data_IF_792223580910
#
_entry.id   IF_792223580910
#
_cell.length_a   1.000
_cell.length_b   1.000
_cell.length_c   1.000
_cell.angle_alpha   90.00
_cell.angle_beta   90.00
_cell.angle_gamma   90.00
#
_symmetry.space_group_name_H-M   'P 1'
#
loop_
_entity.id
_entity.type
_entity.pdbx_description
1 polymer ?
#
# COMPACT_ATOMS: atom_id res chain seq x y z
N UNK A 1 7.06 5.48 -15.01
CA UNK A 1 6.37 5.36 -13.73
C UNK A 1 5.47 4.01 -13.09
N UNK A 2 6.04 3.19 -12.45
CA UNK A 2 5.06 1.98 -11.98
C UNK A 2 4.00 1.81 -10.85
N UNK A 3 3.46 1.67 -11.18
CA UNK A 3 2.58 1.02 -9.82
C UNK A 3 2.59 -0.10 -9.74
N UNK A 4 2.70 -0.98 -8.51
CA UNK A 4 1.69 -2.29 -8.17
C UNK A 4 0.87 -2.35 -7.06
N UNK A 5 -0.25 -2.96 -7.51
CA UNK A 5 -1.12 -2.98 -5.89
C UNK A 5 -1.07 -4.96 -5.89
N UNK A 6 -1.31 -4.97 -4.81
CA UNK A 6 -1.43 -6.57 -4.37
C UNK A 6 -3.19 -6.64 -4.45
N UNK A 7 -3.51 -7.46 -4.97
CA UNK A 7 -5.07 -7.53 -4.94
C UNK A 7 -5.75 -8.73 -4.62
N UNK A 8 -5.41 -9.61 -4.22
CA UNK A 8 -5.80 -11.43 -3.84
C UNK A 8 -6.60 -11.40 -2.92
N UNK A 9 -7.10 -12.72 -3.20
CA UNK A 9 -8.39 -13.40 -2.51
C UNK A 9 -7.73 -14.15 -1.19
N UNK A 10 -6.09 -14.41 -1.25
CA UNK A 10 -5.84 -15.43 -0.05
C UNK A 10 -4.62 -14.73 0.72
N UNK A 11 -4.08 -15.21 1.90
CA UNK A 11 -2.86 -14.81 2.45
C UNK A 11 -1.60 -14.53 2.59
N UNK A 12 -1.63 -16.36 1.43
CA UNK A 12 0.14 -16.69 1.62
C UNK A 12 0.38 -15.60 0.02
N UNK A 13 -0.73 -15.75 -0.73
CA UNK A 13 0.10 -15.03 -2.10
C UNK A 13 0.50 -13.56 -1.61
N UNK A 14 -0.32 -12.61 -0.62
CA UNK A 14 0.06 -11.93 -0.65
C UNK A 14 1.36 -11.17 0.27
N UNK A 15 1.64 -12.02 0.71
CA UNK A 15 3.22 -12.22 1.95
C UNK A 15 4.03 -12.25 1.02
N UNK A 16 4.43 -13.43 -0.33
CA UNK A 16 4.98 -13.85 -0.87
C UNK A 16 5.40 -12.79 -2.11
N UNK A 17 3.84 -11.92 -2.95
CA UNK A 17 4.05 -10.84 -4.01
C UNK A 17 4.97 -9.77 -3.07
N UNK A 18 4.56 -9.60 -1.47
CA UNK A 18 4.87 -8.09 -1.42
C UNK A 18 6.58 -8.35 -0.70
N UNK A 19 6.57 -9.34 -0.51
CA UNK A 19 8.32 -9.95 -0.16
C UNK A 19 9.33 -9.54 -1.42
N UNK A 20 8.57 -10.16 -2.56
CA UNK A 20 9.21 -10.22 -3.77
C UNK A 20 9.56 -8.22 -4.67
N UNK A 21 8.65 -7.60 -3.96
CA UNK A 21 8.31 -6.42 -4.66
C UNK A 21 9.06 -5.18 -3.58
N UNK A 22 9.20 -5.59 -2.68
CA UNK A 22 9.90 -4.43 -1.56
C UNK A 22 10.89 -4.00 -2.00
N UNK A 23 11.83 -4.63 -2.80
CA UNK A 23 13.10 -3.56 -3.32
C UNK A 23 12.92 -3.20 -4.66
N UNK A 24 11.50 -3.50 -5.49
CA UNK A 24 11.69 -3.42 -6.64
C UNK A 24 11.77 -1.74 -6.95
N UNK A 25 11.88 -0.89 -8.04
CA UNK A 25 11.81 0.57 -8.09
C UNK A 25 10.73 0.86 -8.81
N UNK A 26 9.76 0.54 -7.67
CA UNK A 26 8.31 1.32 -8.01
C UNK A 26 8.20 2.71 -7.32
N UNK A 27 7.33 3.50 -8.17
CA UNK A 27 6.57 4.87 -7.52
C UNK A 27 5.52 4.13 -6.61
N UNK A 28 4.57 3.29 -6.63
CA UNK A 28 4.03 3.28 -5.64
C UNK A 28 3.63 1.63 -5.63
N UNK A 29 3.92 0.80 -4.20
CA UNK A 29 3.70 -0.69 -4.06
C UNK A 29 1.99 -0.58 -2.87
N UNK A 30 1.29 -1.10 -2.93
CA UNK A 30 -0.25 -1.17 -1.96
C UNK A 30 -0.52 -2.35 -2.03
N UNK A 31 -1.32 -2.70 -0.77
CA UNK A 31 -1.91 -4.20 -0.48
C UNK A 31 -3.22 -3.78 -0.02
N UNK A 32 -4.17 -4.21 -0.76
CA UNK A 32 -5.56 -4.56 -0.14
C UNK A 32 -5.66 -5.32 1.01
N UNK A 33 -6.16 -5.32 2.58
CA UNK A 33 -6.40 -6.09 3.75
C UNK A 33 -7.39 -5.45 4.77
N UNK A 34 -7.56 -6.39 5.85
CA UNK A 34 -8.04 -5.72 7.30
C UNK A 34 -6.69 -5.60 7.24
N UNK A 35 -6.87 -4.62 8.69
CA UNK A 35 -5.71 -4.04 9.31
C UNK A 35 -4.92 -5.47 9.96
N UNK A 36 -5.57 -6.17 10.77
CA UNK A 36 -5.59 -7.28 11.13
C UNK A 36 -4.47 -8.09 9.94
N UNK A 37 -4.88 -8.40 8.96
CA UNK A 37 -4.38 -9.17 7.98
C UNK A 37 -3.00 -8.68 7.81
N UNK A 38 -2.95 -7.19 7.32
CA UNK A 38 -1.77 -6.03 7.07
C UNK A 38 -0.65 -6.26 8.48
N UNK A 39 -1.18 -6.23 9.09
CA UNK A 39 -0.14 -6.48 10.69
C UNK A 39 0.58 -7.81 10.94
N UNK A 40 -0.20 -8.81 10.66
CA UNK A 40 0.11 -10.42 10.09
C UNK A 40 1.24 -10.45 9.35
N UNK A 41 1.20 -10.12 8.12
CA UNK A 41 2.11 -9.90 7.09
C UNK A 41 3.30 -9.06 7.12
N UNK A 42 2.90 -7.98 7.77
CA UNK A 42 4.24 -6.65 7.87
C UNK A 42 5.42 -7.96 8.97
N UNK A 43 4.82 -8.33 10.21
CA UNK A 43 5.26 -8.84 11.44
C UNK A 43 6.03 -10.13 11.09
N UNK A 44 5.30 -10.95 10.15
CA UNK A 44 5.68 -12.06 9.46
C UNK A 44 7.52 -11.73 8.52
N UNK A 45 7.50 -11.03 7.69
CA UNK A 45 7.96 -9.96 6.89
C UNK A 45 9.03 -9.51 7.89
N UNK A 46 9.03 -8.82 8.76
CA UNK A 46 10.09 -8.57 9.24
C UNK A 46 10.95 -9.70 10.28
N UNK A 47 10.39 -10.39 10.54
CA UNK A 47 10.82 -11.99 10.97
C UNK A 47 11.46 -12.43 9.71
N UNK A 48 11.34 -12.50 8.34
CA UNK A 48 11.96 -12.38 7.52
C UNK A 48 13.15 -12.15 7.22
N UNK A 49 13.66 -10.81 7.48
CA UNK A 49 14.45 -9.84 7.38
C UNK A 49 14.09 -8.64 7.24
N UNK A 50 12.70 -8.39 6.34
CA UNK A 50 12.74 -7.18 5.39
C UNK A 50 13.30 -6.42 6.12
N UNK A 51 13.49 -4.75 5.56
CA UNK A 51 14.04 -3.86 6.53
C UNK A 51 12.77 -2.55 6.73
N UNK A 52 12.78 -2.35 8.00
CA UNK A 52 11.69 -1.22 8.54
C UNK A 52 10.94 -0.71 7.14
N UNK A 53 12.42 0.47 6.93
CA UNK A 53 11.89 1.48 5.40
C UNK A 53 11.61 0.92 4.48
N UNK A 54 11.73 -0.44 4.48
CA UNK A 54 11.30 -0.79 2.85
C UNK A 54 9.77 -1.27 3.23
N UNK A 55 9.22 -1.31 4.51
CA UNK A 55 7.46 -1.87 5.00
C UNK A 55 7.21 -0.43 4.63
N UNK A 56 7.97 0.75 4.91
CA UNK A 56 7.74 1.56 5.59
C UNK A 56 6.40 2.32 4.25
N UNK A 57 7.42 1.85 3.43
CA UNK A 57 6.87 2.65 2.13
C UNK A 57 5.76 1.91 1.46
N UNK A 58 5.34 0.66 2.10
CA UNK A 58 3.87 0.41 1.45
C UNK A 58 2.28 0.96 2.04
N UNK A 59 1.82 1.53 0.81
CA UNK A 59 0.25 1.29 0.95
C UNK A 59 -0.30 0.75 1.63
N UNK A 60 -1.06 0.10 2.57
CA UNK A 60 -1.70 -0.94 3.19
C UNK A 60 -2.65 -0.42 4.12
N UNK A 61 -4.15 -0.64 4.59
CA UNK A 61 -5.08 -0.65 3.39
C UNK A 61 -5.24 0.22 1.94
N UNK A 62 -5.17 -0.35 1.16
CA UNK A 62 -5.60 0.92 -0.12
C UNK A 62 -6.92 0.83 0.22
N UNK A 63 -7.03 2.13 -0.31
CA UNK A 63 -8.24 3.09 -0.47
C UNK A 63 -8.38 4.24 0.18
N UNK A 64 -8.88 5.17 -0.19
CA UNK A 64 -8.83 6.79 0.47
C UNK A 64 -10.52 6.17 1.17
N UNK A 65 -10.81 7.14 2.56
CA UNK A 65 -12.06 6.83 3.12
C UNK A 65 -13.14 7.42 2.75
N UNK A 66 -13.77 6.26 1.86
CA UNK A 66 -15.46 6.97 1.34
C UNK A 66 -16.40 6.09 1.94
N UNK A 67 -16.29 5.23 3.20
CA UNK A 67 -17.54 4.29 3.51
C UNK A 67 -17.81 3.40 3.03
N UNK A 68 -16.57 2.90 2.00
CA UNK A 68 -16.54 1.94 0.68
C UNK A 68 -17.17 0.61 1.79
N UNK A 69 -18.48 -0.10 1.12
CA UNK A 69 -18.87 -1.79 1.52
C UNK A 69 -19.11 -2.46 0.57
N UNK A 70 -18.80 -1.85 -0.56
CA UNK A 70 -18.87 -3.05 -1.98
C UNK A 70 -18.08 -3.01 -2.67
N UNK A 71 -17.66 -3.86 -3.64
CA UNK A 71 -16.41 -4.25 -4.43
C UNK A 71 -16.25 -2.96 -5.42
N UNK A 72 -17.19 -2.28 -6.07
CA UNK A 72 -17.08 -1.24 -6.61
C UNK A 72 -17.38 -0.17 -5.86
N UNK A 73 -17.22 0.03 -4.69
CA UNK A 73 -16.58 1.42 -4.10
C UNK A 73 -15.55 1.19 -3.78
N UNK A 74 -14.73 0.02 -3.57
CA UNK A 74 -13.85 0.07 -3.19
C UNK A 74 -12.74 0.28 -3.83
N UNK A 75 -13.18 -0.21 -5.51
CA UNK A 75 -12.59 -0.04 -6.31
C UNK A 75 -11.84 2.17 -7.02
N UNK A 76 -13.52 2.15 -6.50
CA UNK A 76 -13.92 3.65 -6.63
C UNK A 76 -12.38 4.72 -5.68
N UNK A 77 -12.48 4.26 -4.08
CA UNK A 77 -11.66 4.33 -3.35
C UNK A 77 -9.97 3.74 -3.84
N UNK A 78 -10.09 3.04 -4.06
CA UNK A 78 -8.12 2.66 -4.93
C UNK A 78 -7.96 3.54 -5.87
N UNK A 79 -8.99 3.90 -6.74
CA UNK A 79 -8.72 4.62 -8.24
C UNK A 79 -8.31 6.03 -7.76
N UNK A 80 -9.17 6.48 -6.47
CA UNK A 80 -9.18 7.76 -5.93
C UNK A 80 -7.87 7.97 -5.47
N UNK A 81 -7.33 7.20 -4.53
CA UNK A 81 -5.98 7.06 -3.89
C UNK A 81 -4.65 7.67 -4.81
N UNK A 82 -4.65 6.10 -5.90
CA UNK A 82 -3.80 5.93 -7.31
C UNK A 82 -4.09 7.48 -7.96
N UNK A 83 -5.00 7.85 -8.00
CA UNK A 83 -5.08 9.55 -8.33
C UNK A 83 -4.65 11.05 -7.98
N UNK A 84 -4.81 10.45 -6.81
CA UNK A 84 -4.21 11.60 -5.35
C UNK A 84 -2.44 11.56 -5.71
N UNK A 85 -2.28 10.18 -5.51
CA UNK A 85 -0.38 10.02 -4.74
C UNK A 85 0.01 10.34 -6.80
N UNK A 86 -0.56 10.32 -7.20
CA UNK A 86 0.01 10.42 -9.17
C UNK A 86 0.27 12.49 -9.15
N UNK A 87 -1.49 12.82 -8.64
CA UNK A 87 -1.19 14.43 -8.78
C UNK A 87 -0.65 15.02 -7.46
N UNK A 88 -0.55 14.79 -6.37
CA UNK A 88 0.00 15.43 -5.75
C UNK A 88 1.03 15.11 -4.80
N UNK A 89 1.84 14.69 -5.95
CA UNK A 89 3.57 14.02 -5.68
C UNK A 89 3.68 13.49 -4.77
N UNK A 90 2.73 12.19 -4.46
CA UNK A 90 3.04 11.21 -3.16
C UNK A 90 1.96 11.15 -1.80
N UNK A 91 1.28 12.81 -2.02
CA UNK A 91 0.25 12.62 -1.13
C UNK A 91 -1.13 12.15 -1.24
N UNK A 92 -1.41 11.22 -0.14
CA UNK A 92 -2.99 10.62 -0.40
C UNK A 92 -3.78 11.41 0.71
N UNK A 93 -4.92 12.34 0.58
CA UNK A 93 -5.85 11.72 1.36
C UNK A 93 -5.99 11.57 2.33
N UNK A 94 -5.85 11.79 3.82
CA UNK A 94 -6.35 10.40 4.96
C UNK A 94 -5.53 9.62 5.51
N UNK A 95 -3.55 9.89 4.86
CA UNK A 95 -3.04 9.52 5.38
C UNK A 95 -1.81 10.52 5.83
N UNK A 96 -1.05 10.02 6.81
CA UNK A 96 -0.28 10.61 7.44
C UNK A 96 1.27 10.29 6.47
N UNK A 97 1.78 11.50 5.45
CA UNK A 97 2.71 11.08 4.72
C UNK A 97 4.00 10.64 5.56
N UNK A 98 4.83 9.45 5.35
CA UNK A 98 6.03 9.25 5.69
C UNK A 98 6.94 10.22 4.94
N UNK A 99 7.20 11.17 6.15
CA UNK A 99 8.49 12.14 5.50
C UNK A 99 8.84 12.52 4.17
N UNK A 100 7.43 13.33 3.44
CA UNK A 100 7.73 13.98 2.20
C UNK A 100 8.66 15.03 2.89
N UNK A 101 10.27 15.00 2.89
CA UNK A 101 11.22 16.18 2.53
C UNK A 101 10.52 17.05 1.32
N UNK A 102 9.90 18.17 1.49
CA UNK A 102 9.03 19.18 0.47
C UNK A 102 10.24 19.74 -0.31
N UNK A 103 10.80 19.02 -1.49
CA UNK A 103 12.30 20.39 -2.01
C UNK A 103 11.72 21.75 -2.20
N UNK A 104 12.08 22.71 -1.84
CA UNK A 104 11.89 23.89 -2.28
C UNK A 104 12.36 24.30 -3.57
#
# INVERSE_FOLDING_TARGET
>A
STYALIVTRGHRHDQTALYHLLDRPLRYLGMIGSRRKIRLIFERLREEGCSPDSLARVYAPLGVAIGSRTVPEIAVSICAELVAHRNLLGAIPGRETPNTVIPL
#
